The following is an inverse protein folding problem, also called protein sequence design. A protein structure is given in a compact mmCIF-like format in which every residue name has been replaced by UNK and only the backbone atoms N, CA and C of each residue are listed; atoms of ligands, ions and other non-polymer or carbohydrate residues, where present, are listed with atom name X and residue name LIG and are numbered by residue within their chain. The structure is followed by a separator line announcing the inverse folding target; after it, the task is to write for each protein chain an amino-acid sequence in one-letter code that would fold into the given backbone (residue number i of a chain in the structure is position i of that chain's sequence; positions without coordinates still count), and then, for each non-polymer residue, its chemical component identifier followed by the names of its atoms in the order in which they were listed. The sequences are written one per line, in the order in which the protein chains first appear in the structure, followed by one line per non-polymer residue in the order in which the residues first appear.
data_IF_545801048231
#
_entry.id   IF_545801048231
#
_cell.length_a   1.000
_cell.length_b   1.000
_cell.length_c   1.000
_cell.angle_alpha   90.00
_cell.angle_beta   90.00
_cell.angle_gamma   90.00
#
_symmetry.space_group_name_H-M   'P 1'
#
loop_
_entity.id
_entity.type
_entity.pdbx_description
1 polymer ?
#
# COMPACT_ATOMS: atom_id res chain seq x y z
N UNK A 1 -10.16 -5.92 -1.54
CA UNK A 1 -8.80 -5.90 -1.53
C UNK A 1 -8.60 -7.77 -2.21
N UNK A 2 -7.99 -7.52 -3.42
CA UNK A 2 -7.51 -8.57 -4.07
C UNK A 2 -6.28 -8.44 -4.14
N UNK A 3 -5.64 -9.23 -3.43
CA UNK A 3 -4.46 -10.06 -2.95
C UNK A 3 -3.81 -11.31 -4.32
N UNK A 4 -3.18 -10.79 -4.92
CA UNK A 4 -2.44 -11.25 -6.05
C UNK A 4 -1.01 -12.18 -5.63
N UNK A 5 -0.72 -13.41 -5.19
CA UNK A 5 0.07 -13.98 -5.11
C UNK A 5 1.38 -14.57 -5.97
N UNK A 6 2.18 -13.78 -6.29
CA UNK A 6 3.17 -13.86 -7.75
C UNK A 6 4.35 -13.67 -7.04
N UNK A 7 4.71 -14.91 -6.55
CA UNK A 7 6.42 -14.76 -6.32
C UNK A 7 6.97 -14.33 -4.73
N UNK A 8 5.90 -14.58 -3.67
CA UNK A 8 6.61 -13.50 -2.38
C UNK A 8 6.26 -12.07 -2.28
N UNK A 9 6.20 -11.39 -3.06
CA UNK A 9 5.40 -10.12 -2.99
C UNK A 9 4.10 -10.16 -2.87
N UNK A 10 3.12 -9.23 -2.50
CA UNK A 10 1.90 -9.09 -2.34
C UNK A 10 1.18 -7.52 -2.73
N UNK A 11 0.72 -7.35 -3.91
CA UNK A 11 0.26 -6.30 -4.11
C UNK A 11 -1.02 -5.63 -3.81
N UNK A 12 -1.27 -4.23 -3.31
CA UNK A 12 -1.93 -3.88 -2.50
C UNK A 12 -2.18 -2.37 -3.26
N UNK A 13 -3.75 -2.11 -3.85
CA UNK A 13 -3.88 -1.09 -4.53
C UNK A 13 -4.75 -0.42 -3.56
N UNK A 14 -4.62 0.77 -3.31
CA UNK A 14 -5.58 1.98 -2.47
C UNK A 14 -6.10 2.73 -3.47
N UNK A 15 -7.52 2.98 -2.98
CA UNK A 15 -8.50 3.70 -4.04
C UNK A 15 -9.41 4.47 -3.17
N UNK A 16 -9.17 5.86 -3.58
CA UNK A 16 -10.04 7.06 -2.86
C UNK A 16 -10.99 7.49 -3.71
N UNK A 17 -12.12 6.73 -3.83
CA UNK A 17 -13.68 7.35 -3.96
C UNK A 17 -14.55 8.55 -3.62
N UNK A 18 -13.46 9.26 -2.85
CA UNK A 18 -14.30 10.57 -2.53
C UNK A 18 -13.24 11.17 -3.60
N UNK A 19 -14.05 12.69 -3.37
CA UNK A 19 -13.60 13.57 -4.07
C UNK A 19 -12.27 14.62 -2.63
N UNK A 20 -12.92 14.64 -1.68
CA UNK A 20 -11.92 14.71 -0.78
C UNK A 20 -10.25 13.76 -0.37
N UNK A 21 -9.30 14.45 0.35
CA UNK A 21 -8.02 13.69 0.37
C UNK A 21 -8.14 12.55 1.61
N UNK A 22 -7.83 11.27 1.55
CA UNK A 22 -8.24 10.80 2.77
C UNK A 22 -6.75 10.03 3.05
N UNK A 23 -6.76 9.52 4.20
CA UNK A 23 -5.66 8.85 4.76
C UNK A 23 -6.07 7.55 5.08
N UNK A 24 -5.03 6.40 4.33
CA UNK A 24 -5.98 4.63 4.19
C UNK A 24 -4.28 4.76 5.32
N UNK A 25 -4.37 3.40 5.98
CA UNK A 25 -4.06 2.37 6.77
C UNK A 25 -4.28 1.03 6.43
N UNK A 26 -3.18 0.18 6.52
CA UNK A 26 -3.48 -1.13 5.90
C UNK A 26 -2.52 -1.84 6.82
N UNK A 27 -3.54 -2.52 7.83
CA UNK A 27 -2.27 -3.46 8.72
C UNK A 27 -1.54 -5.12 7.84
N UNK A 28 -0.57 -5.68 8.53
CA UNK A 28 -0.40 -7.13 8.11
C UNK A 28 -0.02 -7.79 8.71
N UNK A 29 -0.57 -9.28 9.08
CA UNK A 29 -0.08 -10.11 9.73
C UNK A 29 1.21 -10.27 10.18
N UNK A 30 1.95 -10.01 8.73
CA UNK A 30 3.32 -10.30 9.30
C UNK A 30 4.43 -9.24 8.70
N UNK A 31 5.61 -9.03 9.33
CA UNK A 31 6.58 -7.92 9.10
C UNK A 31 6.65 -7.55 7.29
N UNK A 32 6.14 -6.43 7.25
CA UNK A 32 6.44 -5.49 6.06
C UNK A 32 7.66 -5.43 6.04
N UNK A 33 8.68 -5.63 4.85
CA UNK A 33 10.12 -5.39 4.78
C UNK A 33 10.70 -4.05 3.61
N UNK A 34 9.43 -3.47 3.08
CA UNK A 34 9.34 -2.19 2.19
C UNK A 34 7.79 -2.37 1.59
N UNK A 35 7.33 -1.12 1.03
CA UNK A 35 6.37 -0.63 0.22
C UNK A 35 6.72 1.02 -0.40
N UNK A 36 6.69 0.43 -1.92
CA UNK A 36 6.97 1.27 -2.87
C UNK A 36 5.72 1.55 -3.76
N UNK A 37 5.44 2.80 -3.98
CA UNK A 37 4.92 3.38 -5.04
C UNK A 37 4.81 2.61 -6.61
N UNK A 38 3.87 3.15 -7.48
CA UNK A 38 4.13 2.55 -8.84
C UNK A 38 5.56 3.40 -9.41
N UNK A 39 5.50 4.78 -8.94
CA UNK A 39 6.98 5.35 -9.54
C UNK A 39 8.18 4.60 -8.99
N UNK A 40 8.04 3.84 -7.76
CA UNK A 40 9.34 3.25 -7.22
C UNK A 40 9.44 4.09 -5.67
N UNK A 41 8.86 4.64 -5.15
CA UNK A 41 9.10 5.74 -4.15
C UNK A 41 8.90 5.10 -3.19
N UNK A 42 9.23 5.12 -1.80
CA UNK A 42 8.96 4.58 -0.93
C UNK A 42 7.76 5.35 0.21
N UNK A 43 7.17 4.28 0.86
CA UNK A 43 6.28 4.56 1.42
C UNK A 43 6.99 4.45 2.68
N UNK A 44 5.92 5.68 3.77
CA UNK A 44 6.35 5.61 5.55
C UNK A 44 5.58 4.20 5.65
N UNK A 45 6.74 3.06 6.15
CA UNK A 45 5.95 1.66 6.34
C UNK A 45 6.80 1.52 7.84
N UNK A 46 5.59 0.98 8.69
CA UNK A 46 6.18 0.52 9.90
C UNK A 46 6.07 -0.93 10.14
N UNK A 47 6.96 -2.06 10.64
CA UNK A 47 7.03 -3.11 10.58
C UNK A 47 5.72 -3.74 10.14
N UNK A 48 4.85 -3.31 10.68
CA UNK A 48 3.09 -4.23 10.56
C UNK A 48 2.41 -3.36 9.80
N UNK A 49 2.71 -1.81 9.60
CA UNK A 49 1.23 -1.16 8.75
C UNK A 49 2.04 -0.21 7.81
N UNK A 50 1.19 0.03 7.04
CA UNK A 50 1.78 0.94 5.80
C UNK A 50 0.30 1.96 5.86
N UNK A 51 0.74 3.32 5.89
CA UNK A 51 -0.16 4.70 5.74
C UNK A 51 0.46 5.53 4.19
N UNK A 52 -0.94 5.93 3.71
CA UNK A 52 -0.62 6.27 2.65
C UNK A 52 -2.03 7.73 2.23
N UNK A 53 -1.56 8.37 2.25
CA UNK A 53 -2.25 9.99 1.63
C UNK A 53 -2.49 9.57 0.44
N UNK A 54 -3.80 9.18 0.00
CA UNK A 54 -4.51 9.04 -1.21
C UNK A 54 -5.45 10.13 -1.68
N UNK A 55 -5.35 11.16 -2.90
CA UNK A 55 -5.94 12.50 -3.11
C UNK A 55 -7.34 11.73 -3.68
N UNK A 56 -8.78 13.21 -3.65
CA UNK A 56 -9.51 12.73 -3.93
C UNK A 56 -9.55 12.37 -5.46
N UNK A 57 -10.73 11.09 -5.94
CA UNK A 57 -10.64 10.18 -7.03
C UNK A 57 -9.33 9.82 -7.41
N UNK A 58 -8.15 9.56 -6.63
CA UNK A 58 -7.31 8.72 -7.08
C UNK A 58 -6.73 7.60 -6.37
N UNK A 59 -5.61 6.80 -6.99
CA UNK A 59 -5.01 5.62 -6.42
C UNK A 59 -3.39 5.32 -6.17
N UNK A 60 -3.44 4.67 -5.33
CA UNK A 60 -2.18 3.99 -5.05
C UNK A 60 -1.65 3.19 -5.14
N UNK A 61 -0.59 2.13 -5.31
CA UNK A 61 -0.39 1.00 -5.62
C UNK A 61 0.83 1.03 -4.47
N UNK A 62 1.05 -0.13 -3.70
CA UNK A 62 1.75 -0.67 -2.96
C UNK A 62 2.52 -2.23 -3.09
N UNK A 63 3.70 -1.93 -3.43
CA UNK A 63 4.27 -3.55 -3.35
C UNK A 63 5.06 -4.01 -2.28
N UNK A 64 4.70 -5.04 -1.56
CA UNK A 64 4.96 -5.20 -0.44
C UNK A 64 5.84 -6.54 -0.53
N UNK A 65 6.87 -6.95 -0.09
CA UNK A 65 7.80 -8.04 0.05
C UNK A 65 7.65 -8.54 1.15
N UNK A 66 7.84 -9.80 1.55
CA UNK A 66 7.87 -11.06 2.24
C UNK A 66 9.14 -11.10 2.46
N UNK A 67 9.82 -11.29 3.60
CA UNK A 67 11.10 -11.84 4.01
C UNK A 67 11.08 -12.87 3.88
#
# INVERSE_FOLDING_TARGET
LLEHDAGGEDVLLLINHDIAPATATIGFPRPVVSVRDIEGKPFKSCSSEVTARVEGFDCRLAVKRRA
#
